data_IF_433871377145
#
_entry.id   IF_433871377145
#
_cell.length_a   1.000
_cell.length_b   1.000
_cell.length_c   1.000
_cell.angle_alpha   90.00
_cell.angle_beta   90.00
_cell.angle_gamma   90.00
#
_symmetry.space_group_name_H-M   'P 1'
#
loop_
_entity.id
_entity.type
_entity.pdbx_description
1 polymer ?
#
# COMPACT_ATOMS: atom_id res chain seq x y z
N UNK A 1 -30.67 20.48 2.95
CA UNK A 1 -30.14 20.54 4.44
C UNK A 1 -28.89 19.90 4.48
N UNK A 2 -27.38 20.17 4.65
CA UNK A 2 -26.38 19.68 5.43
C UNK A 2 -26.77 18.99 6.62
N UNK A 3 -27.60 18.09 7.42
CA UNK A 3 -27.49 17.36 8.79
C UNK A 3 -25.87 17.08 9.26
N UNK A 4 -25.46 17.81 10.44
CA UNK A 4 -24.62 17.70 10.66
C UNK A 4 -24.41 16.52 11.66
N UNK A 5 -23.73 15.82 11.63
CA UNK A 5 -23.57 14.29 12.42
C UNK A 5 -22.27 14.46 13.09
N UNK A 6 -22.56 14.87 14.62
CA UNK A 6 -21.41 15.12 15.86
C UNK A 6 -21.36 13.99 16.01
N UNK A 7 -21.65 13.04 15.93
CA UNK A 7 -21.78 11.80 16.90
C UNK A 7 -20.89 10.57 15.53
N UNK A 8 -20.69 10.59 14.80
CA UNK A 8 -19.65 10.21 13.98
C UNK A 8 -17.98 10.82 14.41
N UNK A 9 -17.94 11.77 15.30
CA UNK A 9 -17.00 12.46 15.66
C UNK A 9 -16.22 11.65 16.78
N UNK A 10 -17.63 11.51 17.87
CA UNK A 10 -17.29 11.12 19.04
C UNK A 10 -17.29 9.36 19.45
N UNK A 11 -17.71 8.64 18.24
CA UNK A 11 -17.15 7.02 17.85
C UNK A 11 -15.73 6.69 18.07
N UNK A 12 -15.40 5.77 18.97
CA UNK A 12 -13.87 5.76 18.94
C UNK A 12 -13.21 6.00 17.44
N UNK A 13 -13.69 4.95 16.78
CA UNK A 13 -12.92 5.38 15.37
C UNK A 13 -13.04 7.12 14.91
N UNK A 14 -13.96 7.68 15.31
CA UNK A 14 -13.96 9.16 14.37
C UNK A 14 -12.64 9.75 15.76
N UNK A 15 -12.79 9.61 16.96
CA UNK A 15 -11.49 10.13 17.76
C UNK A 15 -10.23 9.52 17.27
N UNK A 16 -10.07 8.48 16.92
CA UNK A 16 -8.61 7.44 16.46
C UNK A 16 -8.49 8.38 14.48
N UNK A 17 -8.91 8.91 14.12
CA UNK A 17 -8.77 9.35 12.78
C UNK A 17 -8.65 10.76 12.88
N UNK A 18 -9.35 11.70 14.40
CA UNK A 18 -8.59 13.07 14.36
C UNK A 18 -6.78 12.64 14.96
N UNK A 19 -6.90 12.08 15.64
CA UNK A 19 -5.74 11.71 15.94
C UNK A 19 -4.85 11.33 14.92
N UNK A 20 -5.14 10.68 13.88
CA UNK A 20 -4.31 10.51 13.12
C UNK A 20 -4.17 11.46 11.65
N UNK A 21 -5.10 11.95 11.59
CA UNK A 21 -4.73 13.43 11.24
C UNK A 21 -4.15 14.40 11.24
N UNK A 22 -4.10 14.60 12.87
CA UNK A 22 -3.10 15.56 13.43
C UNK A 22 -2.07 15.32 13.29
N UNK A 23 -1.15 13.95 13.88
CA UNK A 23 -0.22 13.57 13.68
C UNK A 23 0.66 13.61 12.22
N UNK A 24 -0.29 13.09 10.90
CA UNK A 24 0.14 12.65 10.23
C UNK A 24 0.37 14.82 9.35
N UNK A 25 -0.38 15.59 9.46
CA UNK A 25 -0.02 17.02 9.61
C UNK A 25 0.97 17.39 10.51
N UNK A 26 1.40 16.87 11.31
CA UNK A 26 2.62 17.33 12.01
C UNK A 26 3.39 16.78 11.84
N UNK A 27 3.85 15.47 11.12
CA UNK A 27 4.86 14.94 11.04
C UNK A 27 5.29 15.19 9.37
N UNK A 28 4.46 16.10 8.51
CA UNK A 28 4.49 16.55 7.03
C UNK A 28 5.14 18.10 7.33
N UNK A 29 4.18 18.77 8.21
CA UNK A 29 4.69 20.33 8.58
C UNK A 29 6.11 20.05 9.13
N UNK A 30 6.95 18.87 10.15
CA UNK A 30 8.03 18.94 10.46
C UNK A 30 9.29 18.91 9.71
N UNK A 31 8.69 17.88 8.46
CA UNK A 31 9.83 17.84 7.52
C UNK A 31 9.66 18.67 6.46
N UNK A 32 8.87 19.11 5.87
CA UNK A 32 8.92 20.30 5.00
C UNK A 32 9.78 21.30 5.58
N UNK A 33 9.59 21.63 6.98
CA UNK A 33 10.37 22.69 7.87
C UNK A 33 12.01 22.41 7.47
N UNK A 34 12.47 21.21 7.22
CA UNK A 34 13.98 20.85 7.25
C UNK A 34 14.26 20.95 5.41
N UNK A 35 13.65 21.43 4.93
CA UNK A 35 13.81 21.52 3.66
C UNK A 35 13.49 20.44 2.08
N UNK A 36 13.71 20.75 1.04
CA UNK A 36 13.12 19.78 0.21
C UNK A 36 14.72 18.71 -0.20
N UNK A 37 14.94 17.44 -0.55
CA UNK A 37 15.61 16.81 -0.86
C UNK A 37 14.78 15.85 -2.37
N UNK A 38 15.79 16.05 -3.03
CA UNK A 38 15.35 15.61 -4.19
C UNK A 38 15.90 13.94 -4.22
N UNK A 39 15.39 12.92 -3.37
CA UNK A 39 15.58 11.37 -3.36
C UNK A 39 14.22 11.07 -3.54
N UNK A 40 13.86 9.48 -4.58
CA UNK A 40 12.48 9.18 -4.78
C UNK A 40 12.16 8.60 -3.07
N UNK A 41 12.76 8.17 -2.44
CA UNK A 41 12.70 8.05 -1.30
C UNK A 41 12.26 9.15 -0.25
N UNK A 42 12.93 10.65 -0.17
CA UNK A 42 12.27 11.64 0.14
C UNK A 42 10.63 12.10 -0.54
N UNK A 43 10.70 11.95 -1.42
CA UNK A 43 9.66 12.04 -2.54
C UNK A 43 8.30 11.23 -1.96
N UNK A 44 9.05 9.75 -1.56
CA UNK A 44 7.69 8.46 -1.09
C UNK A 44 7.40 9.26 0.20
N UNK A 45 8.16 9.36 1.28
CA UNK A 45 7.50 9.88 2.52
C UNK A 45 6.74 10.80 3.07
N UNK A 46 7.03 12.09 2.14
CA UNK A 46 6.14 13.13 2.14
C UNK A 46 5.20 12.75 1.11
N UNK A 47 5.05 12.27 0.51
CA UNK A 47 3.55 11.63 -0.64
C UNK A 47 2.61 11.19 0.23
N UNK A 48 3.94 10.27 1.15
CA UNK A 48 2.90 9.28 1.74
C UNK A 48 1.93 10.39 3.07
N UNK A 49 2.77 11.17 3.73
CA UNK A 49 2.04 11.59 5.31
C UNK A 49 1.20 12.82 4.32
N UNK A 50 1.30 13.24 3.25
CA UNK A 50 0.51 14.28 2.61
C UNK A 50 -0.66 13.78 2.33
N UNK A 51 -0.93 12.28 1.72
CA UNK A 51 -1.48 11.78 1.06
C UNK A 51 -2.56 11.14 2.05
N UNK A 52 -2.03 10.47 3.54
CA UNK A 52 -2.48 9.85 4.63
C UNK A 52 -3.35 11.66 5.20
N UNK A 53 -2.46 12.13 5.21
CA UNK A 53 -3.63 13.82 5.72
C UNK A 53 -4.76 14.50 5.29
N UNK A 54 -4.51 14.10 3.93
CA UNK A 54 -5.51 14.72 3.23
C UNK A 54 -6.90 13.65 2.79
N UNK A 55 -6.52 12.72 2.87
CA UNK A 55 -8.05 11.49 3.01
C UNK A 55 -8.07 11.52 3.76
N UNK A 56 -7.42 11.49 4.53
CA UNK A 56 -8.04 11.14 6.21
C UNK A 56 -9.43 12.40 6.86
N UNK A 57 -8.81 13.70 6.84
CA UNK A 57 -9.26 15.16 6.29
C UNK A 57 -10.39 14.59 5.45
N UNK A 58 -10.68 14.19 4.41
CA UNK A 58 -11.62 14.02 3.12
C UNK A 58 -12.66 12.94 4.06
N UNK A 59 -12.20 12.06 4.43
CA UNK A 59 -13.15 11.06 5.57
C UNK A 59 -13.83 11.89 5.89
N UNK A 60 -12.99 12.67 7.11
CA UNK A 60 -13.65 12.70 8.30
C UNK A 60 -14.72 14.03 7.89
N UNK A 61 -14.46 14.54 6.59
CA UNK A 61 -15.35 16.10 6.09
C UNK A 61 -16.57 15.18 5.81
N UNK A 62 -16.72 14.12 5.05
CA UNK A 62 -17.64 13.03 4.16
C UNK A 62 -18.71 13.03 5.62
N UNK A 63 -18.02 11.94 6.21
CA UNK A 63 -18.82 11.49 7.68
C UNK A 63 -19.21 12.83 8.47
N UNK A 64 -18.56 13.93 8.79
CA UNK A 64 -19.38 14.86 9.50
C UNK A 64 -20.26 15.22 8.46
N UNK A 65 -20.52 15.86 7.31
CA UNK A 65 -21.76 16.25 6.27
C UNK A 65 -23.09 15.09 6.05
N UNK A 66 -22.61 13.74 6.60
CA UNK A 66 -23.45 13.06 6.33
C UNK A 66 -23.73 12.93 4.56
N UNK A 67 -22.18 13.46 3.85
CA UNK A 67 -22.78 12.99 2.59
C UNK A 67 -21.84 11.53 2.48
N UNK A 68 -21.22 10.70 3.06
CA UNK A 68 -21.37 9.33 2.75
C UNK A 68 -22.69 8.99 2.56
N UNK A 69 -23.29 8.83 2.89
CA UNK A 69 -24.78 8.62 2.69
C UNK A 69 -25.23 8.20 1.09
N UNK A 70 -24.97 9.54 0.36
CA UNK A 70 -25.18 9.48 -0.92
C UNK A 70 -24.14 9.48 -2.08
N UNK A 71 -22.45 8.64 -1.60
CA UNK A 71 -22.01 8.44 -2.19
C UNK A 71 -22.13 6.61 -2.96
N UNK A 72 -22.43 6.68 -3.94
CA UNK A 72 -22.60 5.19 -4.64
C UNK A 72 -21.63 3.92 -4.07
N UNK A 73 -20.72 4.49 -3.12
CA UNK A 73 -19.62 3.41 -3.11
C UNK A 73 -20.03 2.81 -1.39
N UNK A 74 -19.52 1.56 -1.59
CA UNK A 74 -19.58 1.07 -0.13
C UNK A 74 -18.88 2.04 0.99
N UNK A 75 -19.06 2.90 1.94
CA UNK A 75 -17.97 3.62 2.56
C UNK A 75 -17.17 3.14 3.21
N UNK A 76 -17.80 1.77 4.56
CA UNK A 76 -17.35 1.13 5.06
C UNK A 76 -16.02 1.03 4.20
N UNK A 77 -16.01 -0.07 3.47
CA UNK A 77 -14.81 -0.96 2.59
C UNK A 77 -13.80 0.13 1.97
N UNK A 78 -14.71 1.43 1.71
CA UNK A 78 -13.83 2.48 1.23
C UNK A 78 -12.92 3.02 2.33
N UNK A 79 -13.33 2.97 3.29
CA UNK A 79 -12.82 3.60 4.83
C UNK A 79 -11.58 2.41 5.32
N UNK A 80 -12.09 1.10 5.28
CA UNK A 80 -11.10 0.51 5.50
C UNK A 80 -10.38 0.07 4.89
N UNK A 81 -10.15 -0.29 3.46
CA UNK A 81 -9.04 -0.07 2.58
C UNK A 81 -8.52 1.05 2.58
N UNK A 82 -8.78 2.24 3.05
CA UNK A 82 -7.96 3.14 3.04
C UNK A 82 -6.85 3.22 4.05
N UNK A 83 -7.64 2.50 5.35
CA UNK A 83 -7.04 2.35 6.26
C UNK A 83 -5.85 1.43 6.71
N UNK A 84 -6.03 0.23 5.67
CA UNK A 84 -5.46 -0.79 5.46
C UNK A 84 -4.07 0.22 5.11
N UNK A 85 -4.01 0.77 3.54
CA UNK A 85 -3.11 0.83 2.73
C UNK A 85 -2.37 2.29 3.55
N UNK A 86 -3.09 3.29 4.24
CA UNK A 86 -2.51 3.72 5.21
C UNK A 86 -1.12 3.37 5.95
N UNK A 87 -1.94 1.96 6.84
CA UNK A 87 -0.96 1.08 7.69
C UNK A 87 0.22 1.10 7.11
N UNK A 88 0.03 0.26 6.00
CA UNK A 88 1.16 0.41 5.15
C UNK A 88 1.93 0.62 4.74
N UNK A 89 1.45 1.87 4.47
CA UNK A 89 2.23 3.09 3.79
C UNK A 89 3.06 3.71 4.68
N UNK A 90 2.37 4.16 6.28
CA UNK A 90 2.77 4.70 6.98
C UNK A 90 4.12 3.70 7.74
N UNK A 91 4.03 2.55 7.96
CA UNK A 91 5.00 1.88 8.14
C UNK A 91 6.07 1.84 7.39
N UNK A 92 6.16 1.56 5.64
CA UNK A 92 7.37 1.98 4.99
C UNK A 92 7.68 3.48 5.26
N UNK A 93 7.48 4.44 5.31
CA UNK A 93 7.77 5.40 5.87
C UNK A 93 8.47 5.50 7.32
N UNK A 94 7.69 4.96 8.29
CA UNK A 94 8.97 4.86 9.29
C UNK A 94 9.53 4.06 8.99
N UNK A 95 9.93 3.40 8.17
CA UNK A 95 11.21 2.46 8.06
C UNK A 95 11.84 3.61 7.02
N UNK A 96 11.75 3.73 6.31
CA UNK A 96 12.55 4.38 5.18
C UNK A 96 13.17 6.00 5.15
N UNK A 97 12.34 6.38 6.25
CA UNK A 97 13.09 7.94 6.15
C UNK A 97 14.14 7.60 7.58
N UNK A 98 14.21 6.97 8.88
CA UNK A 98 14.81 7.56 9.61
C UNK A 98 16.31 6.14 8.87
N UNK A 99 16.20 5.15 8.16
CA UNK A 99 17.25 4.65 7.76
C UNK A 99 17.76 5.42 6.72
N UNK A 100 17.56 6.28 5.88
CA UNK A 100 18.03 7.31 4.97
C UNK A 100 18.34 8.69 5.67
N UNK A 101 17.36 9.45 6.53
CA UNK A 101 17.72 10.65 6.95
C UNK A 101 18.04 11.34 8.27
N UNK A 102 17.36 10.10 9.49
CA UNK A 102 18.08 10.53 10.85
C UNK A 102 19.14 9.98 10.67
N UNK A 103 19.65 11.36 11.94
CA UNK A 103 21.18 11.88 12.23
C UNK A 103 20.78 11.75 13.69
N UNK A 104 22.14 11.16 14.30
CA UNK A 104 21.96 11.53 15.88
C UNK A 104 21.95 12.50 16.85
N UNK A 105 21.96 14.00 15.90
CA UNK A 105 21.67 15.01 16.98
C UNK A 105 20.67 16.05 15.94
N UNK A 106 19.63 15.23 15.05
CA UNK A 106 19.00 15.93 14.38
C UNK A 106 17.50 15.86 15.56
N UNK A 107 17.00 16.78 15.89
CA UNK A 107 16.01 16.21 16.84
C UNK A 107 14.82 16.30 16.21
N UNK A 108 14.55 17.30 15.22
CA UNK A 108 13.47 17.43 14.42
C UNK A 108 13.05 15.79 13.25
N UNK A 109 14.01 15.35 13.27
CA UNK A 109 14.43 14.03 12.04
C UNK A 109 14.08 12.95 12.80
N UNK A 110 14.38 13.22 14.08
CA UNK A 110 13.85 11.88 15.21
C UNK A 110 12.44 12.18 15.78
N UNK A 111 12.23 13.66 15.75
CA UNK A 111 10.90 13.81 16.08
C UNK A 111 9.75 13.36 15.13
N UNK A 112 9.92 13.61 13.98
CA UNK A 112 9.01 13.32 12.37
C UNK A 112 8.71 11.56 12.32
N UNK A 113 9.82 10.81 13.00
CA UNK A 113 10.17 9.62 12.50
C UNK A 113 9.44 9.07 13.72
N UNK A 114 9.17 9.67 15.17
CA UNK A 114 8.61 8.92 16.45
C UNK A 114 6.66 9.72 15.87
N UNK A 115 6.59 10.67 15.31
CA UNK A 115 5.36 10.69 15.35
C UNK A 115 5.13 10.19 13.52
N UNK A 116 5.36 9.53 13.20
CA UNK A 116 5.38 8.76 12.05
C UNK A 116 4.99 7.40 12.20
N UNK A 117 5.71 6.89 13.53
CA UNK A 117 5.43 5.06 14.23
C UNK A 117 4.44 5.52 14.84
N UNK A 118 3.80 6.67 15.63
CA UNK A 118 2.50 6.39 16.91
C UNK A 118 1.43 6.80 15.51
N UNK A 119 1.62 7.44 14.47
CA UNK A 119 0.40 7.47 13.47
C UNK A 119 0.32 6.04 12.73
N UNK A 120 1.40 5.01 12.68
CA UNK A 120 1.20 4.08 11.89
C UNK A 120 0.06 3.04 13.62
N UNK A 121 0.61 2.72 14.98
CA UNK A 121 -0.16 2.72 15.62
C UNK A 121 -1.37 2.67 15.46
N UNK A 122 -1.70 4.04 14.98
CA UNK A 122 -3.60 3.81 15.00
C UNK A 122 -4.09 3.67 14.20
N UNK A 123 -3.08 3.71 12.97
CA UNK A 123 -4.34 3.14 11.21
C UNK A 123 -4.10 1.65 11.72
N UNK A 124 -3.23 1.32 12.60
CA UNK A 124 -3.36 -0.60 13.07
C UNK A 124 -4.29 -0.61 14.13
N UNK A 125 -4.22 0.32 14.95
CA UNK A 125 -5.62 0.25 16.16
C UNK A 125 -7.09 0.78 14.99
N UNK A 126 -7.01 1.56 14.21
CA UNK A 126 -8.24 1.66 13.27
C UNK A 126 -8.59 0.22 12.52
N UNK A 127 -7.49 -0.53 11.92
CA UNK A 127 -8.10 -1.84 11.65
C UNK A 127 -8.41 -2.75 12.05
N UNK A 128 -7.95 -2.66 13.22
CA UNK A 128 -8.08 -3.96 14.40
C UNK A 128 -9.79 -3.38 14.84
N UNK A 129 -9.98 -2.46 15.32
CA UNK A 129 -11.60 -2.05 15.77
C UNK A 129 -12.52 -2.60 14.78
N UNK A 130 -11.91 -1.68 13.31
CA UNK A 130 -12.76 -2.05 12.70
C UNK A 130 -13.28 -3.52 11.95
N UNK A 131 -12.00 -4.18 12.14
CA UNK A 131 -12.44 -5.46 11.89
C UNK A 131 -12.92 -6.69 13.34
N UNK A 132 -12.61 -6.18 14.68
CA UNK A 132 -13.13 -6.29 15.60
C UNK A 132 -14.76 -6.28 16.10
N UNK A 133 -14.88 -5.55 14.87
CA UNK A 133 -17.09 -5.67 15.51
C UNK A 133 -17.61 -6.95 14.64
N UNK A 134 -18.41 -7.43 15.19
CA UNK A 134 -18.85 -8.74 15.31
C UNK A 134 -20.25 -8.64 14.85
N UNK A 135 -20.75 -8.56 13.49
CA UNK A 135 -21.98 -8.70 12.95
C UNK A 135 -22.68 -7.70 11.51
N UNK A 136 -21.28 -6.88 11.21
CA UNK A 136 -21.44 -6.17 9.83
C UNK A 136 -21.12 -6.39 8.77
N UNK A 137 -20.45 -7.52 8.58
CA UNK A 137 -18.76 -7.91 7.84
C UNK A 137 -19.86 -8.80 6.33
N UNK A 138 -20.47 -8.25 5.35
CA UNK A 138 -20.79 -8.04 3.95
C UNK A 138 -19.80 -7.23 3.10
N UNK A 139 -18.78 -7.33 3.36
CA UNK A 139 -18.03 -6.47 2.47
C UNK A 139 -16.70 -7.46 1.91
N UNK A 140 -16.46 -7.74 0.46
CA UNK A 140 -15.53 -8.42 -0.24
C UNK A 140 -13.80 -8.02 0.39
N UNK A 141 -13.73 -6.93 0.54
CA UNK A 141 -12.39 -6.29 1.51
C UNK A 141 -12.62 -6.81 3.13
N UNK A 142 -13.27 -7.17 3.42
CA UNK A 142 -12.97 -8.86 4.81
C UNK A 142 -12.50 -9.68 4.34
N UNK A 143 -12.53 -10.48 2.75
CA UNK A 143 -12.05 -11.09 2.86
C UNK A 143 -10.56 -11.51 2.23
N UNK A 144 -9.87 -12.75 2.51
CA UNK A 144 -8.01 -12.67 2.87
C UNK A 144 -7.73 -12.49 0.90
N UNK A 145 -8.10 -12.95 0.25
CA UNK A 145 -8.00 -12.05 -1.32
C UNK A 145 -8.11 -10.73 -1.19
N UNK A 146 -8.95 -10.13 -0.91
CA UNK A 146 -8.95 -8.32 -0.86
C UNK A 146 -8.04 -7.63 -0.70
N UNK A 147 -7.23 -8.42 0.92
CA UNK A 147 -6.21 -7.84 1.51
C UNK A 147 -4.87 -7.92 0.63
N UNK A 148 -4.54 -9.24 0.38
CA UNK A 148 -4.06 -9.61 -0.70
C UNK A 148 -3.46 -9.04 -1.84
N UNK A 149 -4.36 -8.09 -2.36
CA UNK A 149 -4.83 -7.46 -3.62
C UNK A 149 -3.70 -5.94 -3.29
N UNK A 150 -4.29 -5.77 -2.06
CA UNK A 150 -3.71 -4.33 -1.29
C UNK A 150 -2.02 -4.08 -0.95
N UNK A 151 -1.92 -5.60 -0.55
CA UNK A 151 -0.29 -5.85 -0.15
C UNK A 151 0.37 -6.17 -1.53
N UNK A 152 0.06 -6.85 -2.44
CA UNK A 152 0.52 -6.94 -3.87
C UNK A 152 1.18 -5.14 -4.33
N UNK A 153 -0.02 -4.80 -4.73
CA UNK A 153 -0.30 -3.33 -5.20
C UNK A 153 0.62 -2.28 -4.22
N UNK A 154 0.86 -2.38 -2.90
CA UNK A 154 1.61 -1.70 -1.91
C UNK A 154 3.19 -2.26 -1.95
N UNK A 155 3.44 -4.13 -2.48
CA UNK A 155 5.12 -4.32 -2.50
C UNK A 155 5.41 -3.59 -3.73
N UNK A 156 4.75 -3.70 -5.21
CA UNK A 156 4.94 -3.16 -6.15
C UNK A 156 5.43 -1.88 -6.38
N UNK A 157 4.50 -1.06 -5.59
CA UNK A 157 4.88 0.61 -5.10
C UNK A 157 6.67 0.51 -4.31
N UNK A 158 6.80 -0.27 -3.47
CA UNK A 158 8.00 -0.31 -3.34
C UNK A 158 8.64 -0.76 -3.76
N UNK A 159 8.73 -1.34 -5.20
CA UNK A 159 9.78 -1.93 -5.75
C UNK A 159 10.02 -0.47 -6.74
N UNK A 160 9.13 0.08 -7.39
CA UNK A 160 9.30 1.07 -8.11
C UNK A 160 10.20 2.00 -7.14
N UNK A 161 9.80 2.38 -6.50
CA UNK A 161 10.98 3.51 -5.15
C UNK A 161 12.20 3.11 -5.33
N UNK A 162 12.71 1.85 -5.37
CA UNK A 162 13.92 1.40 -5.14
C UNK A 162 14.57 0.85 -6.78
N UNK A 163 13.61 1.35 -7.77
CA UNK A 163 14.37 0.99 -9.13
C UNK A 163 15.24 2.13 -9.54
N UNK A 164 15.98 2.28 -10.21
CA UNK A 164 16.79 3.48 -10.45
C UNK A 164 16.88 3.59 -12.43
N UNK A 165 16.48 4.64 -12.73
CA UNK A 165 15.99 4.34 -14.39
C UNK A 165 17.28 4.72 -15.50
N UNK A 166 18.38 4.72 -14.79
CA UNK A 166 19.73 5.03 -15.35
C UNK A 166 20.04 3.40 -15.64
N UNK A 167 19.95 2.03 -14.45
CA UNK A 167 20.36 0.85 -14.51
C UNK A 167 19.71 -0.27 -15.16
N UNK A 168 18.33 -0.31 -14.66
CA UNK A 168 17.34 -0.66 -15.77
C UNK A 168 16.77 -0.95 -16.93
N UNK A 169 17.07 0.15 -17.69
CA UNK A 169 17.59 0.81 -19.26
C UNK A 169 18.25 0.29 -19.79
N UNK A 170 19.57 -0.32 -19.36
CA UNK A 170 20.45 -0.94 -20.17
C UNK A 170 20.48 -2.14 -20.52
N UNK A 171 19.67 -3.34 -19.75
CA UNK A 171 19.59 -4.15 -19.75
C UNK A 171 18.06 -4.70 -20.15
N UNK A 172 17.72 -5.87 -21.24
CA UNK A 172 16.64 -6.22 -21.83
C UNK A 172 15.97 -6.93 -20.60
N UNK A 173 16.73 -7.58 -20.17
CA UNK A 173 16.14 -8.60 -18.65
C UNK A 173 15.85 -7.98 -17.68
N UNK A 174 15.97 -6.92 -17.71
CA UNK A 174 15.91 -5.35 -16.17
C UNK A 174 14.52 -4.98 -16.66
N UNK A 175 14.51 -4.64 -18.46
CA UNK A 175 13.51 -4.04 -18.42
C UNK A 175 12.18 -4.67 -18.43
N UNK A 176 12.35 -5.97 -18.89
CA UNK A 176 11.36 -7.34 -18.80
C UNK A 176 10.73 -7.36 -17.42
N UNK A 177 11.47 -6.83 -16.34
CA UNK A 177 11.02 -7.43 -14.20
C UNK A 177 10.56 -6.24 -14.24
N UNK A 178 10.78 -4.95 -15.17
CA UNK A 178 10.00 -3.66 -14.60
C UNK A 178 8.28 -3.76 -15.65
N UNK A 179 8.11 -4.17 -16.71
CA UNK A 179 7.00 -4.58 -17.33
C UNK A 179 6.41 -5.47 -16.62
N UNK A 180 6.77 -6.73 -16.04
CA UNK A 180 6.02 -7.58 -15.16
C UNK A 180 5.52 -6.75 -13.54
N UNK A 181 6.14 -6.17 -13.02
CA UNK A 181 5.65 -4.72 -12.08
C UNK A 181 4.87 -4.43 -12.42
N UNK A 182 4.66 -3.67 -13.48
CA UNK A 182 3.92 -2.40 -14.27
C UNK A 182 2.71 -3.03 -14.70
N UNK A 183 2.29 -4.08 -15.14
CA UNK A 183 1.16 -4.61 -15.76
C UNK A 183 0.85 -4.98 -14.41
N UNK A 184 1.51 -6.26 -13.49
CA UNK A 184 0.64 -6.93 -12.52
C UNK A 184 0.31 -5.60 -11.38
N UNK A 185 0.88 -4.57 -11.28
CA UNK A 185 0.61 -3.43 -10.65
C UNK A 185 -1.17 -2.51 -10.32
N UNK A 186 -0.71 -2.57 -12.58
CA UNK A 186 -1.82 -1.98 -12.78
C UNK A 186 -3.33 -2.58 -12.95
N UNK A 187 -3.35 -4.37 -13.09
CA UNK A 187 -4.47 -4.74 -13.15
C UNK A 187 -4.94 -4.78 -11.44
N UNK A 188 -3.73 -5.23 -10.45
CA UNK A 188 -4.32 -4.88 -9.21
C UNK A 188 -4.90 -4.00 -8.62
N UNK A 189 -4.42 -2.47 -8.90
CA UNK A 189 -5.04 -1.09 -8.84
C UNK A 189 -6.82 -1.65 -9.42
N UNK A 190 -6.70 -1.90 -10.35
CA UNK A 190 -7.94 -1.75 -11.34
C UNK A 190 -8.69 -2.56 -10.41
N UNK A 191 -8.27 -4.02 -9.85
CA UNK A 191 -8.95 -4.97 -9.27
C UNK A 191 -9.91 -4.27 -7.94
N UNK A 192 -8.56 -3.14 -7.32
CA UNK A 192 -9.00 -2.40 -6.05
C UNK A 192 -9.74 -1.82 -6.08
N UNK A 193 -10.17 -0.80 -7.12
CA UNK A 193 -10.67 0.50 -7.92
C UNK A 193 -12.26 -0.06 -7.70
N UNK A 194 -12.41 -1.35 -8.90
CA UNK A 194 -13.71 -2.14 -9.35
C UNK A 194 -14.32 -2.85 -7.62
N UNK A 195 -13.43 -3.03 -6.75
CA UNK A 195 -14.31 -3.87 -5.73
C UNK A 195 -14.96 -2.36 -5.03
N UNK A 196 -14.42 -1.24 -4.57
CA UNK A 196 -14.90 -0.38 -4.02
C UNK A 196 -15.41 0.27 -4.26
N UNK A 197 -15.87 0.41 -5.79
CA UNK A 197 -16.85 0.83 -6.32
C UNK A 197 -18.04 -0.18 -6.76
N UNK A 198 -18.41 -0.88 -6.28
CA UNK A 198 -19.57 -2.30 -5.89
C UNK A 198 -19.34 -2.67 -7.89
N UNK A 199 -18.48 -2.25 -8.60
CA UNK A 199 -18.62 -2.23 -9.95
C UNK A 199 -18.62 -3.64 -10.77
N UNK A 200 -17.88 -4.98 -9.28
CA UNK A 200 -17.96 -5.83 -9.65
C UNK A 200 -18.93 -7.04 -9.88
N UNK A 201 -20.03 -6.36 -9.30
CA UNK A 201 -21.50 -7.45 -8.87
C UNK A 201 -22.20 -6.92 -10.52
N UNK A 202 -21.98 -5.90 -11.32
CA UNK A 202 -22.50 -5.05 -12.29
C UNK A 202 -21.83 -5.55 -13.77
N UNK A 203 -20.79 -6.40 -13.95
CA UNK A 203 -20.05 -6.94 -14.99
C UNK A 203 -20.86 -8.77 -14.68
N UNK A 204 -21.25 -8.93 -16.24
CA UNK A 204 -22.26 -10.41 -16.59
C UNK A 204 -20.65 -11.59 -16.20
N UNK A 205 -20.12 -11.37 -16.36
CA UNK A 205 -19.00 -12.40 -17.07
C UNK A 205 -18.50 -12.96 -15.96
N UNK A 206 -17.67 -13.96 -15.91
CA UNK A 206 -17.22 -15.29 -14.92
C UNK A 206 -15.82 -14.45 -14.32
N UNK A 207 -15.76 -13.27 -13.78
CA UNK A 207 -15.32 -12.35 -13.58
C UNK A 207 -14.01 -13.14 -12.53
N UNK A 208 -14.27 -14.36 -11.55
CA UNK A 208 -13.89 -14.91 -10.64
C UNK A 208 -12.78 -16.05 -11.37
N UNK A 209 -13.38 -16.49 -12.92
CA UNK A 209 -12.30 -17.98 -13.12
C UNK A 209 -10.98 -16.86 -14.34
N UNK A 210 -12.12 -15.45 -14.15
CA UNK A 210 -10.60 -14.68 -15.01
C UNK A 210 -9.38 -14.01 -14.16
N UNK A 211 -10.40 -13.65 -13.55
CA UNK A 211 -9.18 -13.10 -11.93
C UNK A 211 -8.57 -14.63 -11.10
N UNK A 212 -8.67 -15.93 -11.63
CA UNK A 212 -8.10 -16.61 -10.86
C UNK A 212 -6.93 -16.52 -12.33
N UNK A 213 -7.64 -16.99 -13.34
CA UNK A 213 -6.17 -17.03 -14.39
C UNK A 213 -5.52 -15.73 -14.61
N UNK A 214 -5.97 -15.10 -14.20
CA UNK A 214 -4.91 -13.69 -14.25
C UNK A 214 -3.68 -14.18 -13.06
N UNK A 215 -4.40 -14.59 -12.17
CA UNK A 215 -3.64 -14.80 -11.11
C UNK A 215 -2.29 -15.78 -11.10
N UNK A 216 -2.84 -16.80 -11.75
CA UNK A 216 -1.99 -17.75 -12.05
C UNK A 216 -1.10 -17.31 -13.23
N UNK A 217 -1.47 -16.33 -13.57
CA UNK A 217 -0.15 -15.55 -14.89
C UNK A 217 0.29 -14.96 -14.62
N UNK A 218 0.22 -14.11 -13.33
CA UNK A 218 0.91 -13.30 -12.80
C UNK A 218 1.71 -13.79 -11.26
N UNK A 219 1.77 -15.01 -11.00
CA UNK A 219 2.78 -16.19 -10.54
C UNK A 219 3.65 -16.06 -11.37
N UNK A 220 3.12 -16.65 -12.58
CA UNK A 220 4.60 -16.92 -13.69
C UNK A 220 5.43 -16.06 -14.43
N UNK A 221 4.37 -15.05 -14.08
CA UNK A 221 5.88 -13.99 -14.85
C UNK A 221 6.08 -13.20 -13.09
N UNK A 222 5.85 -13.06 -12.21
CA UNK A 222 6.87 -13.02 -11.20
C UNK A 222 8.20 -14.09 -10.82
N UNK A 223 7.14 -15.21 -11.20
CA UNK A 223 8.90 -16.36 -11.01
C UNK A 223 9.94 -15.64 -12.19
N UNK A 224 9.42 -15.56 -13.47
CA UNK A 224 10.74 -14.86 -14.16
C UNK A 224 11.18 -13.35 -13.65
N UNK A 225 10.61 -13.00 -13.18
CA UNK A 225 10.81 -11.29 -12.31
C UNK A 225 12.30 -12.00 -11.65
N UNK A 226 12.44 -12.64 -10.58
CA UNK A 226 12.65 -12.77 -9.19
C UNK A 226 13.89 -13.89 -9.17
N UNK A 227 13.79 -14.45 -10.86
CA UNK A 227 15.30 -14.94 -11.22
C UNK A 227 15.97 -14.16 -12.12
N UNK A 228 15.49 -13.81 -12.73
CA UNK A 228 16.11 -12.38 -13.76
C UNK A 228 16.83 -11.21 -13.11
N UNK A 229 15.83 -10.84 -12.38
CA UNK A 229 16.33 -9.45 -11.35
C UNK A 229 17.67 -10.11 -10.71
N UNK A 230 18.06 -10.79 -10.23
CA UNK A 230 19.34 -11.15 -9.49
C UNK A 230 20.13 -11.52 -10.13
N UNK A 231 20.16 -12.04 -11.38
CA UNK A 231 20.89 -12.67 -12.12
C UNK A 231 21.46 -11.79 -12.74
N UNK A 232 21.11 -10.69 -13.60
CA UNK A 232 21.83 -9.43 -13.86
C UNK A 232 21.74 -8.38 -13.37
N UNK A 233 21.12 -8.32 -11.86
CA UNK A 233 21.55 -7.13 -11.22
C UNK A 233 22.90 -7.34 -10.30
N UNK A 234 23.43 -8.81 -9.69
CA UNK A 234 24.84 -9.14 -9.10
C UNK A 234 25.81 -9.89 -9.87
N UNK A 235 25.25 -10.03 -10.87
CA UNK A 235 26.69 -10.63 -11.94
C UNK A 235 26.95 -9.00 -12.36
N UNK A 236 26.89 -8.05 -12.71
CA UNK A 236 27.62 -7.11 -12.91
C UNK A 236 27.57 -5.70 -11.58
N UNK A 237 27.57 -5.85 -10.72
CA UNK A 237 27.63 -5.06 -9.21
C UNK A 237 28.44 -5.93 -8.13
N UNK A 238 29.36 -5.74 -7.81
CA UNK A 238 29.86 -6.23 -6.82
C UNK A 238 29.48 -5.53 -5.71
N UNK A 239 29.32 -6.25 -4.57
CA UNK A 239 28.96 -5.57 -3.16
C UNK A 239 30.30 -4.80 -2.65
N UNK A 240 29.86 -3.61 -2.44
CA UNK A 240 31.06 -2.42 -2.03
C UNK A 240 31.88 -2.92 -0.40
N UNK A 241 32.74 -2.37 -0.32
CA UNK A 241 33.09 -2.60 1.54
C UNK A 241 32.70 -2.11 2.25
N UNK A 242 32.19 -0.95 1.86
CA UNK A 242 31.52 0.21 2.60
C UNK A 242 30.43 0.97 2.14
N UNK A 243 28.76 0.41 2.40
CA UNK A 243 27.90 0.89 1.76
C UNK A 243 26.43 1.09 2.98
N UNK A 244 26.70 2.12 2.99
CA UNK A 244 25.62 3.40 3.38
C UNK A 244 24.98 3.82 2.53
N UNK A 245 23.83 3.33 2.26
CA UNK A 245 22.88 3.56 0.96
C UNK A 245 23.69 3.92 -0.35
N UNK A 246 24.25 2.66 -1.03
CA UNK A 246 24.47 2.70 -2.56
C UNK A 246 23.60 1.74 -3.16
N UNK A 247 23.90 1.50 -4.20
CA UNK A 247 23.07 1.62 -5.62
C UNK A 247 22.71 -0.58 -4.84
N UNK A 248 23.69 -1.46 -4.39
CA UNK A 248 23.75 -2.23 -4.15
C UNK A 248 22.27 -2.78 -3.48
N UNK A 249 22.60 -1.62 -2.06
CA UNK A 249 21.66 -1.96 -1.20
C UNK A 249 20.18 -2.00 -1.82
N UNK A 250 19.73 -0.74 -3.38
CA UNK A 250 18.22 -0.89 -3.56
C UNK A 250 18.36 -1.81 -4.36
N UNK A 251 18.88 -3.13 -5.11
CA UNK A 251 19.23 -3.84 -5.54
C UNK A 251 18.69 -5.30 -5.48
N UNK A 252 19.56 -4.99 -3.77
CA UNK A 252 18.38 -6.30 -2.69
C UNK A 252 17.59 -5.63 -2.19
N UNK A 253 16.84 -4.61 -2.35
CA UNK A 253 15.47 -4.31 -1.75
C UNK A 253 14.77 -4.67 -2.90
N UNK A 254 14.48 -4.37 -4.26
CA UNK A 254 13.68 -4.68 -4.93
C UNK A 254 14.10 -6.32 -5.16
N UNK A 255 15.12 -6.98 -5.34
CA UNK A 255 14.97 -8.43 -5.02
C UNK A 255 14.15 -9.01 -3.72
N UNK A 256 14.49 -8.73 -3.03
CA UNK A 256 13.71 -9.46 -1.51
C UNK A 256 12.03 -9.04 -1.80
N UNK A 257 11.70 -7.39 -2.05
CA UNK A 257 10.20 -7.19 -2.60
C UNK A 257 9.64 -8.00 -3.45
N UNK A 258 10.45 -8.20 -4.58
CA UNK A 258 10.32 -9.69 -5.62
C UNK A 258 9.55 -11.02 -5.28
N UNK A 259 10.38 -11.44 -4.30
CA UNK A 259 9.94 -12.46 -3.33
C UNK A 259 8.80 -11.99 -3.13
N UNK A 260 8.88 -11.22 -2.03
CA UNK A 260 7.63 -11.26 -1.06
C UNK A 260 6.88 -10.99 -1.62
N UNK A 261 6.36 -10.25 -3.38
CA UNK A 261 5.35 -9.81 -3.67
C UNK A 261 4.91 -11.15 -4.32
N UNK A 262 5.81 -12.04 -5.08
CA UNK A 262 5.56 -13.40 -5.57
C UNK A 262 5.00 -14.82 -4.64
N UNK A 263 5.25 -14.54 -3.28
CA UNK A 263 4.78 -15.36 -2.32
C UNK A 263 3.24 -14.39 -2.23
N UNK A 264 3.31 -13.52 -1.79
CA UNK A 264 1.78 -12.81 -1.91
C UNK A 264 0.97 -13.32 -2.84
N UNK A 265 0.90 -13.03 -4.35
CA UNK A 265 0.05 -13.25 -5.09
C UNK A 265 0.28 -15.67 -5.35
N UNK A 266 0.79 -15.95 -5.03
CA UNK A 266 0.71 -18.03 -4.60
C UNK A 266 -0.15 -17.94 -4.14
N UNK A 267 -0.03 -16.61 -2.35
CA UNK A 267 -1.15 -17.08 -1.51
C UNK A 267 -2.60 -17.09 -2.23
N UNK A 268 -2.43 -15.69 -2.38
CA UNK A 268 -3.61 -15.09 -3.34
C UNK A 268 -4.28 -16.07 -4.31
N UNK A 269 -3.73 -17.00 -5.04
CA UNK A 269 -3.98 -17.37 -6.07
C UNK A 269 -4.70 -18.92 -5.18
N UNK A 270 -4.21 -19.19 -4.58
CA UNK A 270 -4.14 -20.86 -3.59
C UNK A 270 -5.95 -19.99 -2.76
N UNK A 271 -5.89 -19.06 -2.57
CA UNK A 271 -7.21 -18.66 -2.03
C UNK A 271 -8.42 -18.31 -2.73
N UNK A 272 -8.07 -17.56 -4.25
CA UNK A 272 -8.97 -17.60 -5.36
C UNK A 272 -9.39 -18.80 -5.79
N UNK A 273 -8.31 -19.57 -6.12
CA UNK A 273 -8.80 -21.32 -6.62
C UNK A 273 -9.51 -22.12 -5.21
N UNK A 274 -9.57 -21.95 -4.50
CA UNK A 274 -10.33 -22.53 -3.00
C UNK A 274 -11.40 -21.65 -3.05
N UNK A 275 -11.82 -20.94 -3.37
CA UNK A 275 -13.27 -20.19 -3.14
C UNK A 275 -13.60 -20.63 -4.47
N UNK A 276 -13.25 -20.77 -6.05
CA UNK A 276 -13.81 -20.44 -6.99
C UNK A 276 -14.33 -22.03 -7.45
N UNK A 277 -13.51 -23.08 -6.69
CA UNK A 277 -13.48 -24.52 -7.36
C UNK A 277 -14.05 -25.43 -6.00
N UNK A 278 -14.08 -24.89 -4.75
CA UNK A 278 -14.37 -25.83 -3.49
C UNK A 278 -15.53 -25.00 -2.50
N UNK A 279 -15.65 -23.57 -3.13
CA UNK A 279 -16.79 -23.16 -1.97
C UNK A 279 -18.32 -22.10 -3.26
N UNK A 280 -18.08 -22.01 -4.51
CA UNK A 280 -19.30 -22.18 -5.51
C UNK A 280 -19.64 -23.38 -5.45
N UNK A 281 -21.21 -23.48 -4.89
CA UNK A 281 -21.91 -24.91 -5.90
C UNK A 281 -21.81 -24.13 -6.95
N UNK A 282 -22.16 -24.99 -7.82
CA UNK A 282 -22.33 -24.80 -9.78
C UNK A 282 -23.66 -24.44 -9.41
#
# INVERSE_FOLDING_TARGET
MVTLNTQSLTVPVGIIRLFEFALTLITFSLVASEGHNSTSFWAWCMFTWCFCCFMTLLIIILEFTGLNAKVRISWDDFTTAFAMLSTLMLLAASIIYPTFYVCSSCPVKIAATVMSCVCFCLYAAEVGLTRAKPGEISGFLSTVPGLLKVLEAFVACIIFICLDSGFYSRFPGLQWCVAVYSICFIVSLLIIILTIGRSLARIPIPLDKCLTGYNILAVLMYLTAVVVWPVYSFKYIQKPPVCRNCLWSRLVAVSCMSCINLIVYIVDTVYSVRLVFFVSPA
#
